data_IF_985308361647
#
_entry.id   IF_985308361647
#
_cell.length_a   1.000
_cell.length_b   1.000
_cell.length_c   1.000
_cell.angle_alpha   90.00
_cell.angle_beta   90.00
_cell.angle_gamma   90.00
#
_symmetry.space_group_name_H-M   'P 1'
#
loop_
_entity.id
_entity.type
_entity.pdbx_description
1 polymer ?
#
# COMPACT_ATOMS: atom_id res chain seq x y z
N UNK A 1 13.12 20.85 4.81
CA UNK A 1 13.21 20.71 3.42
C UNK A 1 11.92 20.14 3.02
N UNK A 2 11.10 20.00 2.03
CA UNK A 2 10.13 19.27 2.12
C UNK A 2 10.35 17.98 1.14
N UNK A 3 9.68 16.90 0.81
CA UNK A 3 10.19 16.03 0.00
C UNK A 3 10.06 16.44 -1.55
N UNK A 4 8.75 17.46 -2.08
CA UNK A 4 9.12 17.94 -3.08
C UNK A 4 10.11 18.69 -3.60
N UNK A 5 11.41 19.39 -2.36
CA UNK A 5 12.27 20.12 -2.42
C UNK A 5 13.37 19.21 -2.79
N UNK A 6 13.46 17.97 -2.09
CA UNK A 6 14.39 16.66 -2.46
C UNK A 6 14.31 16.19 -3.71
N UNK A 7 12.83 15.80 -4.76
CA UNK A 7 13.06 15.20 -5.79
C UNK A 7 13.72 16.58 -7.16
N UNK A 8 13.86 17.69 -6.61
CA UNK A 8 13.96 18.67 -7.86
C UNK A 8 15.49 18.31 -7.33
N UNK A 9 16.08 18.38 -6.20
CA UNK A 9 17.80 18.48 -6.04
C UNK A 9 18.56 17.26 -6.06
N UNK A 10 18.04 16.60 -6.02
CA UNK A 10 18.68 15.20 -6.94
C UNK A 10 19.46 14.54 -7.71
N UNK A 11 18.93 15.05 -8.56
CA UNK A 11 20.04 14.96 -10.14
C UNK A 11 21.31 15.76 -9.59
N UNK A 12 21.49 17.06 -8.84
CA UNK A 12 22.20 17.89 -8.74
C UNK A 12 23.21 17.41 -7.73
N UNK A 13 22.79 16.67 -7.08
CA UNK A 13 24.07 16.50 -5.69
C UNK A 13 24.91 15.21 -6.34
N UNK A 14 26.58 15.93 -5.78
CA UNK A 14 27.47 15.36 -6.24
C UNK A 14 27.52 14.20 -5.81
N UNK A 15 27.66 13.13 -6.49
CA UNK A 15 28.31 11.85 -5.80
C UNK A 15 27.34 10.84 -5.42
N UNK A 16 26.08 11.37 -6.22
CA UNK A 16 24.81 10.71 -5.88
C UNK A 16 24.46 9.91 -7.15
N UNK A 17 24.25 8.67 -7.14
CA UNK A 17 23.22 7.57 -7.96
C UNK A 17 22.55 7.72 -8.10
N UNK A 18 21.53 8.13 -9.52
CA UNK A 18 20.13 8.30 -9.99
C UNK A 18 19.36 7.48 -8.82
N UNK A 19 17.91 7.60 -9.11
CA UNK A 19 17.14 6.76 -8.18
C UNK A 19 16.06 5.76 -9.25
N UNK A 20 16.65 4.94 -9.49
CA UNK A 20 16.36 3.62 -10.62
C UNK A 20 14.91 2.82 -10.32
N UNK A 21 13.84 3.45 -9.99
CA UNK A 21 12.33 2.66 -9.86
C UNK A 21 11.50 2.71 -11.46
N UNK A 22 10.95 1.63 -11.86
CA UNK A 22 10.05 1.53 -12.67
C UNK A 22 9.33 2.40 -12.66
N UNK A 23 8.59 2.81 -14.11
CA UNK A 23 7.21 3.22 -14.13
C UNK A 23 6.27 2.82 -13.41
N UNK A 24 5.17 3.37 -13.14
CA UNK A 24 4.08 2.47 -12.36
C UNK A 24 3.60 1.81 -13.21
N UNK A 25 3.36 0.38 -13.77
CA UNK A 25 2.54 -0.41 -14.56
C UNK A 25 1.44 -0.69 -15.12
N UNK A 26 0.79 -0.08 -13.67
CA UNK A 26 -1.04 -0.26 -13.68
C UNK A 26 -0.80 1.36 -12.96
N UNK A 27 -1.09 2.48 -13.56
CA UNK A 27 -1.46 3.71 -12.81
C UNK A 27 -2.71 4.22 -12.40
N UNK A 28 -3.88 3.34 -13.20
CA UNK A 28 -5.27 3.56 -12.85
C UNK A 28 -5.77 2.94 -11.71
N UNK A 29 -4.60 1.79 -10.93
CA UNK A 29 -5.06 1.26 -10.12
C UNK A 29 -4.55 1.66 -8.42
N UNK A 30 -3.84 2.76 -8.11
CA UNK A 30 -2.80 3.04 -7.46
C UNK A 30 -3.94 3.65 -6.31
N UNK A 31 -5.22 4.01 -6.97
CA UNK A 31 -5.91 4.76 -6.06
C UNK A 31 -7.76 4.01 -6.22
N UNK A 32 -7.61 3.10 -6.72
CA UNK A 32 -8.92 2.49 -6.86
C UNK A 32 -8.79 0.71 -5.30
N UNK A 33 -10.53 0.67 -5.09
CA UNK A 33 -10.35 -0.80 -4.86
C UNK A 33 -10.65 -1.62 -5.99
N UNK A 34 -10.39 -1.58 -7.13
CA UNK A 34 -10.68 -2.22 -8.17
C UNK A 34 -9.23 -3.70 -7.84
N UNK A 35 -9.58 -4.46 -7.91
CA UNK A 35 -8.61 -6.23 -8.04
C UNK A 35 -8.15 -5.89 -9.49
N UNK A 36 -6.72 -6.21 -9.88
CA UNK A 36 -5.74 -6.55 -11.08
C UNK A 36 -6.16 -7.31 -11.48
N UNK A 37 -6.11 -7.81 -12.60
CA UNK A 37 -6.19 -8.91 -13.31
C UNK A 37 -4.63 -9.21 -13.59
N UNK A 38 -5.00 -11.27 -13.80
CA UNK A 38 -3.48 -12.01 -13.59
C UNK A 38 -2.28 -11.18 -14.02
N UNK A 39 -2.62 -11.15 -15.35
CA UNK A 39 -1.83 -10.34 -16.16
C UNK A 39 -1.01 -8.63 -15.37
N UNK A 40 -1.76 -8.07 -15.00
CA UNK A 40 -1.79 -6.96 -14.31
C UNK A 40 -1.14 -6.85 -12.90
N UNK A 41 -1.45 -8.40 -12.41
CA UNK A 41 -0.81 -8.62 -11.18
C UNK A 41 0.50 -9.16 -11.24
N UNK A 42 0.76 -9.70 -12.46
CA UNK A 42 2.51 -10.14 -12.93
C UNK A 42 3.40 -8.92 -13.19
N UNK A 43 2.87 -7.71 -13.86
CA UNK A 43 3.54 -6.29 -14.06
C UNK A 43 3.99 -5.63 -12.86
N UNK A 44 2.60 -5.58 -11.97
CA UNK A 44 2.96 -4.94 -10.55
C UNK A 44 4.00 -6.04 -9.31
N UNK A 45 3.83 -7.50 -9.66
CA UNK A 45 5.15 -8.13 -9.03
C UNK A 45 6.46 -7.68 -9.47
N UNK A 46 6.48 -7.83 -10.81
CA UNK A 46 8.00 -7.62 -11.34
C UNK A 46 8.43 -5.97 -10.88
N UNK A 47 7.56 -5.09 -10.91
CA UNK A 47 7.59 -3.80 -10.68
C UNK A 47 8.03 -3.51 -9.50
N UNK A 48 7.34 -4.30 -8.25
CA UNK A 48 7.74 -4.52 -6.43
C UNK A 48 9.36 -5.29 -6.65
N UNK A 49 9.60 -6.27 -7.32
CA UNK A 49 10.70 -6.81 -7.46
C UNK A 49 11.83 -6.02 -7.82
N UNK A 50 11.66 -5.17 -8.68
CA UNK A 50 12.71 -4.44 -8.93
C UNK A 50 12.71 -3.05 -8.09
N UNK A 51 11.42 -2.48 -7.93
CA UNK A 51 12.04 -1.52 -6.62
C UNK A 51 12.22 -2.02 -5.41
N UNK A 52 12.19 -2.95 -4.62
CA UNK A 52 12.38 -4.07 -3.35
C UNK A 52 14.01 -4.23 -3.56
N UNK A 53 14.70 -4.61 -5.11
CA UNK A 53 16.20 -4.58 -5.08
C UNK A 53 16.72 -2.88 -4.74
N UNK A 54 16.32 -2.49 -5.41
CA UNK A 54 16.95 -1.02 -5.41
C UNK A 54 17.21 -0.64 -3.91
N UNK A 55 15.68 -0.77 -3.33
CA UNK A 55 15.52 -0.31 -1.99
C UNK A 55 16.53 -0.72 -1.03
N UNK A 56 17.00 -1.72 -1.17
CA UNK A 56 18.29 -2.77 -0.81
C UNK A 56 19.53 -2.18 -0.81
N UNK A 57 19.69 -1.90 -2.16
CA UNK A 57 21.09 -1.65 -2.74
C UNK A 57 21.04 -0.28 -1.77
N UNK A 58 20.19 0.41 -1.64
CA UNK A 58 20.68 1.88 -1.41
C UNK A 58 20.41 1.93 0.63
N UNK A 59 20.11 0.75 0.92
CA UNK A 59 20.19 0.53 2.52
C UNK A 59 21.60 0.08 2.84
N UNK A 60 21.95 -0.75 2.03
CA UNK A 60 23.38 -1.47 1.88
C UNK A 60 24.24 -0.14 1.47
N UNK A 61 24.35 0.82 0.76
CA UNK A 61 24.95 1.95 0.51
C UNK A 61 25.38 2.53 1.55
N UNK A 62 23.82 2.75 2.23
CA UNK A 62 23.71 4.35 3.62
C UNK A 62 24.23 3.70 4.45
N UNK A 63 24.57 1.85 4.64
CA UNK A 63 24.94 1.50 6.01
C UNK A 63 26.38 1.26 6.03
N UNK A 64 27.34 1.05 4.91
CA UNK A 64 28.72 1.37 4.01
C UNK A 64 29.40 2.67 4.51
N UNK A 65 28.61 3.55 4.33
CA UNK A 65 29.32 4.97 4.43
C UNK A 65 28.73 5.57 5.59
N UNK A 66 27.53 4.92 6.40
CA UNK A 66 27.69 5.61 7.78
C UNK A 66 28.66 4.80 8.36
N UNK A 67 28.96 3.41 8.39
CA UNK A 67 29.85 2.81 8.97
C UNK A 67 31.75 3.59 8.52
N UNK A 68 32.03 4.34 7.73
CA UNK A 68 33.25 5.04 7.49
C UNK A 68 33.36 6.19 7.91
N UNK A 69 34.29 6.64 7.78
CA UNK A 69 34.98 8.30 8.89
C UNK A 69 34.70 9.14 8.28
N UNK A 70 33.79 9.08 6.68
CA UNK A 70 33.56 10.58 6.01
C UNK A 70 31.60 10.15 5.60
N UNK A 71 31.11 10.38 6.34
CA UNK A 71 29.84 10.24 5.38
C UNK A 71 29.41 11.85 5.30
N UNK A 72 29.17 12.07 3.67
CA UNK A 72 28.47 13.14 3.29
C UNK A 72 26.98 13.82 3.68
N UNK A 73 26.67 14.30 5.10
CA UNK A 73 25.37 15.41 5.14
C UNK A 73 24.40 15.13 4.59
N UNK A 74 24.92 15.80 2.90
CA UNK A 74 23.91 16.11 1.88
C UNK A 74 23.82 14.93 1.56
N UNK A 75 24.63 13.79 0.89
CA UNK A 75 24.71 12.17 0.34
C UNK A 75 23.56 11.86 1.23
N UNK A 76 23.90 11.64 2.59
CA UNK A 76 23.05 10.68 3.68
C UNK A 76 21.51 11.49 3.81
N UNK A 77 21.00 12.51 3.62
CA UNK A 77 19.86 12.87 3.48
C UNK A 77 19.37 12.44 2.07
N UNK A 78 20.51 12.41 1.17
CA UNK A 78 19.57 12.34 -0.80
C UNK A 78 19.09 11.23 -0.65
N UNK A 79 20.45 10.03 0.13
CA UNK A 79 19.60 8.82 -0.09
C UNK A 79 18.87 8.07 1.33
N UNK A 80 18.49 8.65 2.04
CA UNK A 80 17.59 8.72 3.00
C UNK A 80 16.02 8.60 2.19
N UNK A 81 16.06 10.27 1.89
CA UNK A 81 14.99 10.47 0.69
C UNK A 81 14.70 9.26 -0.29
N UNK A 82 15.58 9.15 -0.95
CA UNK A 82 15.37 7.79 -2.26
C UNK A 82 14.57 6.54 -1.43
N UNK A 83 15.27 5.96 -0.13
CA UNK A 83 14.88 4.89 0.31
C UNK A 83 13.06 5.38 0.77
N UNK A 84 12.95 6.20 1.61
CA UNK A 84 11.76 6.63 1.41
C UNK A 84 11.04 6.69 0.49
N UNK A 85 11.41 7.40 -0.88
CA UNK A 85 10.44 7.53 -2.30
C UNK A 85 9.93 6.05 -2.74
N UNK A 86 11.17 5.05 -2.37
CA UNK A 86 11.45 3.96 -2.71
C UNK A 86 9.94 3.06 -2.06
N UNK A 87 9.93 3.20 -1.03
CA UNK A 87 8.91 2.61 0.33
C UNK A 87 7.65 2.84 0.11
N UNK A 88 7.41 4.12 -0.47
CA UNK A 88 5.92 4.97 -0.64
C UNK A 88 5.46 3.96 -1.82
N UNK A 89 6.31 4.03 -2.75
CA UNK A 89 6.10 3.15 -4.26
C UNK A 89 5.65 1.41 -3.75
N UNK A 90 6.70 0.83 -2.67
CA UNK A 90 6.55 -0.22 -2.84
C UNK A 90 4.89 -0.25 -1.88
N UNK A 91 4.75 0.32 -0.95
CA UNK A 91 3.26 0.57 -0.30
C UNK A 91 2.53 0.87 -1.27
N UNK A 92 2.11 1.59 -2.14
CA UNK A 92 1.08 1.71 -3.41
C UNK A 92 1.11 0.06 -3.89
N UNK A 93 2.36 -0.17 -4.66
CA UNK A 93 2.02 -1.40 -5.67
C UNK A 93 1.94 -2.85 -4.82
N UNK A 94 2.23 -2.80 -3.65
CA UNK A 94 1.41 -4.02 -2.74
C UNK A 94 0.08 -3.60 -2.54
N UNK A 95 -0.61 -2.57 -1.91
CA UNK A 95 -1.36 -2.10 -2.15
C UNK A 95 -2.56 -2.67 -3.25
N UNK A 96 -2.01 -2.60 -3.95
CA UNK A 96 -2.76 -3.74 -5.53
C UNK A 96 -3.14 -4.76 -5.66
N UNK A 97 -1.81 -5.56 -4.89
CA UNK A 97 -1.72 -6.76 -4.95
C UNK A 97 -2.59 -7.27 -3.78
N UNK A 98 -3.26 -6.58 -2.77
CA UNK A 98 -3.45 -6.98 -1.42
C UNK A 98 -4.84 -8.36 -1.98
N UNK A 99 -5.11 -9.28 -1.05
CA UNK A 99 -5.87 -10.12 -1.35
C UNK A 99 -7.61 -9.68 -1.51
N UNK A 100 -7.96 -8.81 -0.38
CA UNK A 100 -8.89 -8.55 -0.53
C UNK A 100 -9.63 -7.50 -1.45
N UNK A 101 -8.98 -7.12 -2.83
CA UNK A 101 -9.39 -6.67 -3.57
C UNK A 101 -9.69 -7.53 -5.04
N UNK A 102 -9.46 -8.82 -4.36
CA UNK A 102 -9.61 -10.00 -5.58
C UNK A 102 -10.03 -11.39 -4.59
N UNK A 103 -10.69 -11.32 -3.42
CA UNK A 103 -11.76 -11.92 -2.96
C UNK A 103 -12.92 -12.30 -3.20
N UNK A 104 -13.41 -13.15 -3.80
CA UNK A 104 -14.68 -13.14 -4.24
C UNK A 104 -15.95 -13.10 -3.63
N UNK A 105 -17.13 -12.14 -3.87
CA UNK A 105 -18.27 -11.80 -3.34
C UNK A 105 -18.37 -12.46 -2.07
N UNK A 106 -18.70 -13.48 -2.15
CA UNK A 106 -19.35 -14.71 -1.55
C UNK A 106 -18.19 -14.76 -0.19
N UNK A 107 -17.23 -15.10 -0.41
CA UNK A 107 -16.22 -15.24 0.56
C UNK A 107 -16.27 -13.93 1.57
N UNK A 108 -16.19 -12.73 0.72
CA UNK A 108 -16.71 -11.10 1.46
C UNK A 108 -17.58 -11.01 1.93
N UNK A 109 -18.67 -11.73 1.88
CA UNK A 109 -20.19 -11.59 2.85
C UNK A 109 -19.91 -12.60 3.88
N UNK A 110 -19.20 -13.82 3.80
CA UNK A 110 -19.01 -14.65 4.91
C UNK A 110 -18.33 -13.59 6.08
N UNK A 111 -17.04 -12.87 5.68
CA UNK A 111 -16.37 -12.31 6.41
C UNK A 111 -16.46 -11.50 7.29
N UNK A 112 -18.03 -10.24 6.55
CA UNK A 112 -18.62 -9.74 6.88
C UNK A 112 -19.54 -9.85 8.14
N UNK A 113 -20.03 -11.28 7.79
CA UNK A 113 -21.32 -11.95 8.75
C UNK A 113 -20.28 -12.57 9.80
N UNK A 114 -19.40 -12.70 9.36
CA UNK A 114 -18.46 -13.22 11.31
C UNK A 114 -17.87 -12.04 12.33
N UNK A 115 -17.70 -10.72 11.34
CA UNK A 115 -18.07 -9.49 11.83
C UNK A 115 -18.66 -8.87 12.78
N UNK A 116 -19.94 -9.18 11.96
CA UNK A 116 -21.14 -8.79 12.73
C UNK A 116 -21.37 -9.59 14.40
N UNK A 117 -21.66 -11.16 13.61
CA UNK A 117 -21.33 -12.02 14.48
C UNK A 117 -20.43 -11.42 16.18
N UNK A 118 -19.38 -11.54 16.01
CA UNK A 118 -18.05 -11.35 16.65
C UNK A 118 -18.82 -10.00 17.45
N UNK A 119 -19.17 -8.69 17.03
CA UNK A 119 -19.58 -7.76 17.60
C UNK A 119 -20.82 -7.95 18.36
N UNK A 120 -21.76 -8.79 18.14
CA UNK A 120 -22.88 -9.06 19.07
C UNK A 120 -23.00 -9.99 20.41
N UNK A 121 -21.55 -10.60 20.45
CA UNK A 121 -21.23 -10.99 21.78
C UNK A 121 -20.15 -10.52 22.34
N UNK A 122 -19.74 -9.55 22.21
CA UNK A 122 -18.79 -8.33 22.85
C UNK A 122 -19.32 -7.57 23.64
N UNK A 123 -20.12 -6.63 22.43
CA UNK A 123 -21.20 -5.98 23.57
C UNK A 123 -22.20 -5.19 22.98
N UNK A 124 -23.38 -5.27 23.60
CA UNK A 124 -24.51 -5.50 23.23
C UNK A 124 -24.97 -4.04 23.16
N UNK A 125 -24.31 -2.77 23.66
CA UNK A 125 -24.21 -1.59 23.14
C UNK A 125 -23.83 -1.08 21.66
N UNK A 126 -23.21 -2.02 20.77
CA UNK A 126 -22.76 -1.64 19.66
C UNK A 126 -24.13 -2.54 18.54
N UNK A 127 -25.38 -1.79 18.61
CA UNK A 127 -25.84 -2.83 17.58
C UNK A 127 -25.45 -3.25 16.35
N UNK A 128 -26.00 -4.08 16.09
CA UNK A 128 -25.50 -4.90 14.54
C UNK A 128 -25.40 -4.23 13.20
N UNK A 129 -26.78 -3.05 13.89
CA UNK A 129 -27.12 -2.29 12.65
C UNK A 129 -25.81 -1.10 12.28
N UNK A 130 -24.91 -0.96 13.90
CA UNK A 130 -23.60 0.03 13.29
C UNK A 130 -22.54 -0.39 12.97
N UNK A 131 -22.33 -1.77 13.07
CA UNK A 131 -21.42 -2.78 12.33
C UNK A 131 -21.79 -2.83 10.52
N UNK A 132 -22.98 -3.32 10.47
CA UNK A 132 -23.39 -3.26 8.92
C UNK A 132 -23.21 -1.56 7.89
N UNK A 133 -23.80 -0.26 8.89
CA UNK A 133 -23.27 0.47 8.50
C UNK A 133 -21.58 0.99 8.37
N UNK A 134 -20.78 0.50 9.29
CA UNK A 134 -19.63 0.66 9.39
C UNK A 134 -18.83 0.07 7.99
N UNK A 135 -19.27 -1.47 7.75
CA UNK A 135 -18.65 -2.27 6.62
C UNK A 135 -19.06 -1.26 5.08
N UNK A 136 -20.42 -0.64 4.94
CA UNK A 136 -20.72 0.25 4.08
C UNK A 136 -19.95 1.59 3.95
N UNK A 137 -19.38 1.86 4.65
CA UNK A 137 -18.82 2.95 4.83
C UNK A 137 -16.94 3.01 4.62
N UNK A 138 -16.92 1.93 3.88
CA UNK A 138 -15.44 1.72 3.63
C UNK A 138 -15.09 1.56 2.33
N UNK A 139 -16.09 1.29 1.14
CA UNK A 139 -15.59 1.77 0.30
C UNK A 139 -17.06 1.48 -0.68
N UNK A 140 -17.15 1.79 -2.29
CA UNK A 140 -18.19 1.53 -2.62
C UNK A 140 -18.34 -0.14 -3.17
N UNK A 141 -17.72 -1.08 -3.15
CA UNK A 141 -17.40 -2.56 -3.36
C UNK A 141 -18.66 -2.78 -2.29
N UNK A 142 -17.87 -2.54 -0.66
CA UNK A 142 -18.36 -3.20 0.58
C UNK A 142 -19.52 -2.66 0.72
N UNK A 143 -19.57 -1.43 0.21
CA UNK A 143 -21.35 -0.91 0.21
C UNK A 143 -22.39 -1.63 -0.61
N UNK A 144 -21.86 -2.13 -1.80
CA UNK A 144 -22.89 -3.28 -2.61
C UNK A 144 -22.74 -4.31 -1.95
N UNK A 145 -21.65 -4.62 -1.32
CA UNK A 145 -21.96 -6.36 -0.74
C UNK A 145 -23.00 -6.08 0.55
N UNK A 146 -22.37 -5.13 1.35
CA UNK A 146 -23.42 -5.21 2.83
C UNK A 146 -25.05 -5.27 2.36
N UNK A 147 -24.80 -4.34 1.36
CA UNK A 147 -26.55 -3.98 1.23
C UNK A 147 -27.25 -4.95 0.02
N UNK A 148 -26.36 -5.87 -0.22
CA UNK A 148 -26.91 -7.23 -1.18
C UNK A 148 -27.03 -8.54 -0.07
N UNK A 149 -26.52 -8.35 1.12
CA UNK A 149 -26.17 -9.44 2.18
C UNK A 149 -27.67 -9.44 3.58
N UNK A 150 -28.62 -9.69 3.24
CA UNK A 150 -29.88 -9.75 4.09
C UNK A 150 -29.24 -10.11 5.33
N UNK A 151 -28.76 -10.68 5.61
CA UNK A 151 -28.58 -11.62 7.06
C UNK A 151 -27.68 -10.45 8.21
N UNK A 152 -27.13 -9.65 7.54
CA UNK A 152 -26.41 -8.27 8.19
C UNK A 152 -27.24 -7.74 8.39
N UNK A 153 -28.63 -7.42 7.96
CA UNK A 153 -29.41 -6.85 8.94
C UNK A 153 -30.62 -6.94 9.48
N UNK A 154 -30.64 -8.35 9.41
CA UNK A 154 -31.67 -9.04 10.27
C UNK A 154 -31.18 -8.77 11.95
N UNK A 155 -32.16 -7.46 12.39
CA UNK A 155 -31.84 -7.31 14.05
C UNK A 155 -32.98 -8.22 14.48
#
# INVERSE_FOLDING_TARGET
>A
MTSASWDILLPFVPGVSPLHLPEPPVPSLLNTNRGPTDEQALLVRDAVAKASREKRLLEEQLSTILGGKHASPTWTAATRHKIARTKLFLQQHEAILSPIKRLPVEIMQEIFQCCAGHVSTFSASCALETVSWNLGQVCQSWRRIALKTPTLWNV
#
